data_IF_754230103144
#
_entry.id   IF_754230103144
#
_cell.length_a   1.000
_cell.length_b   1.000
_cell.length_c   1.000
_cell.angle_alpha   90.00
_cell.angle_beta   90.00
_cell.angle_gamma   90.00
#
_symmetry.space_group_name_H-M   'P 1'
#
loop_
_entity.id
_entity.type
_entity.pdbx_description
1 polymer ?
#
# COMPACT_ATOMS: atom_id res chain seq x y z
N UNK A 1 18.04 26.07 -21.43
CA UNK A 1 18.82 26.95 -19.16
C UNK A 1 17.57 25.80 -18.64
N UNK A 2 17.53 24.99 -17.74
CA UNK A 2 16.88 23.95 -17.07
C UNK A 2 17.09 25.39 -15.76
N UNK A 3 15.85 25.39 -15.24
CA UNK A 3 15.89 26.18 -14.02
C UNK A 3 16.16 25.44 -13.03
N UNK A 4 17.18 25.85 -12.32
CA UNK A 4 17.95 25.22 -11.06
C UNK A 4 17.02 25.20 -10.09
N UNK A 5 16.19 24.39 -9.38
CA UNK A 5 15.49 23.97 -8.40
C UNK A 5 16.59 23.86 -7.32
N UNK A 6 16.42 24.69 -6.14
CA UNK A 6 16.93 24.54 -4.75
C UNK A 6 16.43 22.97 -4.42
N UNK A 7 17.16 22.20 -3.94
CA UNK A 7 16.81 21.17 -3.67
C UNK A 7 16.14 20.72 -2.40
N UNK A 8 16.40 22.27 -1.52
CA UNK A 8 15.72 22.21 -0.50
C UNK A 8 14.55 22.80 0.33
N UNK A 9 13.32 22.76 -1.01
CA UNK A 9 11.87 23.83 -0.40
C UNK A 9 11.04 22.43 -1.06
N UNK A 10 11.51 21.54 -1.12
CA UNK A 10 10.18 20.19 -1.90
C UNK A 10 10.64 19.32 -0.72
N UNK A 11 10.06 19.11 0.65
CA UNK A 11 9.70 18.22 1.37
C UNK A 11 8.92 17.16 0.49
N UNK A 12 9.14 16.01 0.75
CA UNK A 12 9.09 14.68 0.52
C UNK A 12 6.98 14.96 0.85
N UNK A 13 6.09 14.22 -0.03
CA UNK A 13 4.95 14.18 0.53
C UNK A 13 4.57 13.68 1.80
N UNK A 14 5.19 12.26 2.04
CA UNK A 14 5.33 11.25 2.89
C UNK A 14 5.25 11.95 3.71
N UNK A 15 7.07 12.47 4.04
CA UNK A 15 7.38 13.23 5.32
C UNK A 15 7.01 13.95 5.66
N UNK A 16 5.84 14.84 4.77
CA UNK A 16 5.22 16.07 5.08
C UNK A 16 4.11 15.88 6.27
N UNK A 17 3.07 15.03 5.23
CA UNK A 17 2.07 14.14 6.68
C UNK A 17 2.40 13.15 7.45
N UNK A 18 3.37 12.73 7.65
CA UNK A 18 4.28 12.01 8.96
C UNK A 18 4.12 13.53 9.65
N UNK A 19 4.79 14.49 9.23
CA UNK A 19 4.71 15.88 10.01
C UNK A 19 3.69 16.52 10.47
N UNK A 20 2.71 16.48 10.04
CA UNK A 20 1.11 16.48 9.85
C UNK A 20 0.96 15.97 10.87
N UNK A 21 1.24 14.75 11.18
CA UNK A 21 0.20 13.74 11.74
C UNK A 21 0.79 13.83 13.23
N UNK A 22 2.16 14.00 13.33
CA UNK A 22 3.27 14.20 14.58
C UNK A 22 2.34 15.15 15.32
N UNK A 23 2.26 16.90 14.75
CA UNK A 23 1.80 17.50 14.88
C UNK A 23 0.04 17.79 15.86
N UNK A 24 -0.77 17.05 14.72
CA UNK A 24 -1.86 16.87 15.66
C UNK A 24 -1.91 15.89 16.61
N UNK A 25 -1.51 15.13 16.93
CA UNK A 25 -0.82 13.86 17.78
C UNK A 25 -0.69 14.92 19.33
N UNK A 26 0.54 15.96 18.97
CA UNK A 26 1.11 16.94 19.88
C UNK A 26 0.08 18.10 20.07
N UNK A 27 -0.78 17.73 19.39
CA UNK A 27 -1.75 19.15 19.49
C UNK A 27 -3.26 18.10 20.80
N UNK A 28 -2.53 16.95 20.77
CA UNK A 28 -3.86 16.08 21.26
C UNK A 28 -5.43 15.62 20.81
N UNK A 29 -4.61 15.48 19.59
CA UNK A 29 -5.50 14.49 18.30
C UNK A 29 -5.13 13.49 18.60
N UNK A 30 -5.29 12.21 19.03
CA UNK A 30 -4.79 10.83 18.84
C UNK A 30 -5.92 9.62 19.19
N UNK A 31 -5.84 8.82 18.42
CA UNK A 31 -6.51 7.62 18.94
C UNK A 31 -6.56 7.05 19.72
N UNK A 32 -7.74 6.67 21.17
CA UNK A 32 -7.77 6.21 21.94
C UNK A 32 -7.42 4.56 22.06
N UNK A 33 -7.10 3.95 20.84
CA UNK A 33 -7.14 2.49 21.26
C UNK A 33 -6.85 1.98 19.91
N UNK A 34 -6.32 1.07 19.35
CA UNK A 34 -6.05 0.98 18.05
C UNK A 34 -6.93 0.15 17.11
N UNK A 35 -8.39 -0.74 17.91
CA UNK A 35 -9.50 -1.08 17.23
C UNK A 35 -10.18 0.55 16.54
N UNK A 36 -10.26 0.99 17.04
CA UNK A 36 -10.62 2.95 16.08
C UNK A 36 -9.88 3.41 15.27
N UNK A 37 -8.75 3.12 15.15
CA UNK A 37 -7.91 3.56 13.52
C UNK A 37 -8.13 2.41 12.60
N UNK A 38 -8.64 1.10 13.05
CA UNK A 38 -8.43 -0.16 12.18
C UNK A 38 -9.90 0.48 11.36
N UNK A 39 -11.25 0.69 12.62
CA UNK A 39 -12.33 1.17 12.00
C UNK A 39 -12.26 2.26 11.41
N UNK A 40 -11.94 3.18 11.52
CA UNK A 40 -11.36 4.08 10.31
C UNK A 40 -10.61 3.75 8.94
N UNK A 41 -10.05 2.95 9.04
CA UNK A 41 -8.97 1.85 7.70
C UNK A 41 -10.13 1.65 6.95
N UNK A 42 -11.50 0.39 8.15
CA UNK A 42 -12.51 -0.10 7.82
C UNK A 42 -13.56 0.84 6.36
N UNK A 43 -13.75 1.97 7.39
CA UNK A 43 -14.73 2.91 6.69
C UNK A 43 -14.21 3.32 5.65
N UNK A 44 -13.30 4.20 5.45
CA UNK A 44 -12.38 4.65 3.94
C UNK A 44 -12.29 3.54 2.87
N UNK A 45 -12.64 2.34 3.14
CA UNK A 45 -12.45 1.02 2.10
C UNK A 45 -13.98 1.12 1.73
N UNK A 46 -15.00 1.39 2.02
CA UNK A 46 -16.07 1.11 2.05
C UNK A 46 -16.65 2.29 1.79
N UNK A 47 -16.39 3.65 1.78
CA UNK A 47 -16.36 4.87 1.26
C UNK A 47 -15.73 4.87 -0.66
N UNK A 48 -15.01 4.20 -0.51
CA UNK A 48 -14.25 3.50 -2.12
C UNK A 48 -15.16 3.06 -2.83
N UNK A 49 -15.08 2.03 -2.19
CA UNK A 49 -16.63 1.13 -2.63
C UNK A 49 -18.10 1.85 -2.84
N UNK A 50 -18.86 2.90 -2.37
CA UNK A 50 -19.81 3.37 -2.13
C UNK A 50 -19.61 4.53 -3.67
N UNK A 51 -18.47 5.19 -3.15
CA UNK A 51 -18.20 5.85 -4.59
C UNK A 51 -18.18 5.14 -6.25
N UNK A 52 -17.19 4.07 -6.07
CA UNK A 52 -17.43 2.96 -7.36
C UNK A 52 -18.78 2.74 -7.88
N UNK A 53 -19.53 2.36 -6.53
CA UNK A 53 -21.04 1.46 -6.99
C UNK A 53 -21.78 2.61 -7.61
N UNK A 54 -21.75 4.32 -6.94
CA UNK A 54 -22.37 5.53 -7.40
C UNK A 54 -22.31 6.07 -8.65
N UNK A 55 -21.06 5.45 -9.27
CA UNK A 55 -20.34 6.46 -10.75
C UNK A 55 -20.08 7.45 -10.54
N UNK A 56 -19.15 7.54 -8.79
CA UNK A 56 -18.86 9.09 -8.80
C UNK A 56 -17.48 9.79 -9.55
N UNK A 57 -17.65 10.91 -10.15
CA UNK A 57 -16.42 11.37 -10.43
C UNK A 57 -15.05 10.55 -9.94
N UNK A 58 -13.81 10.82 -10.95
CA UNK A 58 -12.80 10.15 -10.66
C UNK A 58 -12.04 11.32 -9.55
N UNK A 59 -12.19 12.63 -9.46
CA UNK A 59 -11.50 13.21 -8.16
C UNK A 59 -11.74 12.50 -6.88
N UNK A 60 -13.53 12.21 -6.69
CA UNK A 60 -14.16 11.67 -5.42
C UNK A 60 -13.39 10.66 -5.26
N UNK A 61 -13.32 9.08 -5.98
CA UNK A 61 -12.57 8.39 -5.87
C UNK A 61 -10.86 8.16 -5.31
N UNK A 62 -10.65 9.74 -5.62
CA UNK A 62 -9.46 9.54 -5.82
C UNK A 62 -8.90 10.44 -4.26
N UNK A 63 -10.21 10.93 -3.97
CA UNK A 63 -10.50 11.34 -2.12
C UNK A 63 -10.63 10.46 -1.46
N UNK A 64 -10.77 9.47 -1.67
CA UNK A 64 -10.94 8.56 -1.10
C UNK A 64 -10.16 7.47 -0.40
N UNK A 65 -9.30 6.91 -1.75
CA UNK A 65 -8.53 6.52 -1.74
C UNK A 65 -7.36 7.49 -0.70
N UNK A 66 -7.04 8.57 -1.12
CA UNK A 66 -6.28 9.74 -0.10
C UNK A 66 -6.71 9.42 1.63
N UNK A 67 -7.71 8.80 1.41
CA UNK A 67 -7.98 9.33 2.89
C UNK A 67 -7.85 7.93 3.48
N UNK A 68 -7.94 7.07 3.06
CA UNK A 68 -7.41 5.54 2.83
C UNK A 68 -6.03 5.24 3.53
N UNK A 69 -5.09 6.05 2.30
CA UNK A 69 -3.50 6.01 2.45
C UNK A 69 -3.05 7.15 4.13
N UNK A 70 -3.86 8.05 4.07
CA UNK A 70 -3.64 8.85 5.31
C UNK A 70 -3.83 7.93 6.92
N UNK A 71 -4.94 7.57 6.59
CA UNK A 71 -5.41 6.47 7.65
C UNK A 71 -4.59 4.97 7.92
N UNK A 72 -3.84 4.39 6.55
CA UNK A 72 -3.09 3.22 6.72
C UNK A 72 -1.62 4.38 7.33
N UNK A 73 -1.22 5.20 6.98
CA UNK A 73 0.03 6.10 7.54
C UNK A 73 -0.59 6.67 9.20
N UNK A 74 -1.30 6.87 9.39
CA UNK A 74 -2.18 6.84 11.07
C UNK A 74 -2.00 5.64 11.56
N UNK A 75 -2.12 4.55 11.19
CA UNK A 75 -1.66 3.09 11.58
C UNK A 75 -0.55 2.74 11.80
N UNK A 76 0.01 3.34 10.90
CA UNK A 76 1.56 3.01 10.99
C UNK A 76 2.13 4.01 12.26
N UNK A 77 1.92 4.98 12.25
CA UNK A 77 2.42 5.95 13.00
C UNK A 77 1.70 5.81 15.01
N UNK A 78 0.76 5.41 14.79
CA UNK A 78 -0.22 4.89 16.45
C UNK A 78 0.78 3.19 16.41
N UNK A 79 1.15 2.69 15.74
CA UNK A 79 1.81 1.04 15.93
C UNK A 79 3.29 1.46 16.36
N UNK A 80 3.76 2.50 16.44
CA UNK A 80 5.06 3.28 16.46
C UNK A 80 5.83 2.34 15.38
N UNK A 81 5.33 2.05 13.96
CA UNK A 81 5.94 1.42 12.96
C UNK A 81 6.44 2.85 11.90
N UNK A 82 7.95 2.70 11.64
CA UNK A 82 8.44 3.18 10.45
C UNK A 82 7.96 3.02 9.12
N UNK A 83 7.05 3.51 8.62
CA UNK A 83 6.60 4.08 7.37
C UNK A 83 7.55 3.29 6.34
N UNK A 84 8.61 4.14 6.23
CA UNK A 84 9.81 3.64 5.36
C UNK A 84 10.54 2.23 4.95
N UNK A 85 10.65 1.93 5.99
CA UNK A 85 11.36 0.45 6.71
C UNK A 85 10.29 -0.35 6.20
N UNK A 86 8.90 -0.31 6.67
CA UNK A 86 7.55 -0.91 6.03
C UNK A 86 7.63 -0.66 4.58
N UNK A 87 7.50 -0.10 4.21
CA UNK A 87 7.28 0.08 2.81
C UNK A 87 8.48 -0.75 2.24
N UNK A 88 9.99 -0.96 2.61
CA UNK A 88 11.21 -1.39 1.61
C UNK A 88 10.69 -2.72 2.55
N UNK A 89 10.48 -3.21 3.43
CA UNK A 89 10.36 -4.79 3.70
C UNK A 89 9.36 -4.99 2.87
N UNK A 90 8.05 -4.41 2.35
CA UNK A 90 6.49 -4.89 1.66
C UNK A 90 7.70 -5.16 0.10
N UNK A 91 8.11 -4.20 -0.01
CA UNK A 91 9.00 -4.18 -1.70
C UNK A 91 9.70 -5.17 -2.05
N UNK A 92 10.50 -5.50 -1.00
CA UNK A 92 11.02 -7.08 -0.97
C UNK A 92 10.46 -8.06 -1.10
N UNK A 93 9.77 -8.08 -0.46
CA UNK A 93 8.55 -9.23 -0.69
C UNK A 93 7.65 -9.23 -1.67
N UNK A 94 7.31 -7.96 -2.45
CA UNK A 94 6.29 -7.78 -4.01
C UNK A 94 7.45 -9.01 -4.92
N UNK A 95 8.97 -8.09 -4.89
CA UNK A 95 9.52 -8.89 -5.38
C UNK A 95 9.99 -9.99 -5.66
N UNK A 96 10.18 -10.49 -4.61
CA UNK A 96 10.71 -12.06 -4.59
C UNK A 96 9.49 -13.02 -5.16
N UNK A 97 8.05 -12.27 -4.46
CA UNK A 97 6.84 -12.95 -5.01
C UNK A 97 6.71 -13.13 -6.56
N UNK A 98 6.72 -11.60 -7.13
CA UNK A 98 6.80 -11.42 -8.11
C UNK A 98 7.95 -12.38 -9.11
N UNK A 99 8.99 -12.51 -8.86
CA UNK A 99 9.99 -13.43 -9.35
C UNK A 99 9.14 -14.45 -9.33
N UNK A 100 9.14 -15.47 -8.16
CA UNK A 100 8.06 -16.38 -8.09
C UNK A 100 7.20 -16.84 -9.69
N UNK A 101 6.33 -15.97 -9.27
CA UNK A 101 5.40 -15.81 -10.08
C UNK A 101 5.46 -15.79 -11.64
N UNK A 102 6.70 -15.56 -12.12
CA UNK A 102 7.13 -15.17 -13.36
C UNK A 102 7.47 -16.71 -13.65
N UNK A 103 8.20 -17.01 -12.90
CA UNK A 103 9.35 -18.66 -12.99
C UNK A 103 7.60 -19.69 -13.16
N UNK A 104 6.73 -19.86 -12.02
CA UNK A 104 5.73 -20.49 -12.00
C UNK A 104 4.88 -20.08 -13.39
N UNK A 105 4.87 -19.08 -13.91
CA UNK A 105 3.77 -18.56 -15.18
C UNK A 105 4.81 -19.80 -16.31
N UNK A 106 5.55 -19.30 -17.02
CA UNK A 106 6.79 -19.95 -17.78
C UNK A 106 7.09 -21.30 -17.55
N UNK A 107 6.62 -21.84 -16.37
CA UNK A 107 6.67 -23.55 -16.15
C UNK A 107 5.42 -23.93 -16.37
N UNK A 108 4.05 -23.36 -16.18
CA UNK A 108 3.10 -23.42 -17.11
C UNK A 108 2.93 -23.19 -18.07
N UNK A 109 3.50 -22.60 -18.93
CA UNK A 109 3.70 -22.36 -20.57
C UNK A 109 2.71 -20.95 -20.60
N UNK A 110 2.82 -19.89 -19.96
CA UNK A 110 2.37 -19.17 -20.17
C UNK A 110 3.82 -17.58 -20.21
N UNK A 111 3.79 -17.51 -21.50
CA UNK A 111 4.60 -15.96 -22.14
C UNK A 111 4.22 -14.77 -20.96
N UNK A 112 2.67 -14.57 -21.23
CA UNK A 112 2.32 -13.14 -20.54
C UNK A 112 0.99 -13.97 -19.57
N UNK A 113 0.38 -13.19 -18.60
CA UNK A 113 -0.50 -13.52 -17.77
C UNK A 113 -1.85 -12.85 -18.13
N UNK A 114 -1.73 -11.94 -19.31
CA UNK A 114 -2.82 -10.79 -20.05
C UNK A 114 -3.75 -11.61 -20.59
N UNK A 115 -4.99 -11.51 -20.13
CA UNK A 115 -5.97 -12.15 -20.41
C UNK A 115 -6.15 -13.40 -20.17
N UNK A 116 -5.65 -13.82 -19.39
CA UNK A 116 -6.13 -15.20 -18.53
C UNK A 116 -7.17 -15.11 -17.27
N UNK A 117 -7.62 -16.05 -17.13
CA UNK A 117 -8.93 -15.99 -15.82
C UNK A 117 -8.34 -15.51 -14.55
N UNK A 118 -9.35 -14.83 -14.30
CA UNK A 118 -9.01 -14.81 -12.73
C UNK A 118 -8.40 -15.44 -11.69
N UNK A 119 -9.28 -16.78 -11.79
CA UNK A 119 -9.09 -18.49 -10.76
C UNK A 119 -7.37 -18.56 -11.70
N UNK A 120 -7.16 -18.37 -12.69
CA UNK A 120 -5.56 -18.74 -12.72
C UNK A 120 -4.50 -17.92 -12.20
N UNK A 121 -5.06 -16.85 -12.60
CA UNK A 121 -4.20 -15.38 -11.62
C UNK A 121 -3.73 -15.56 -10.24
N UNK A 122 -5.25 -15.84 -9.09
CA UNK A 122 -5.13 -16.21 -8.28
C UNK A 122 -4.36 -17.54 -7.68
N UNK A 123 -4.92 -18.63 -8.45
CA UNK A 123 -3.75 -19.86 -8.15
C UNK A 123 -2.20 -19.58 -8.30
N UNK A 124 -1.80 -19.00 -9.77
CA UNK A 124 -0.92 -18.89 -9.53
C UNK A 124 -0.23 -17.89 -8.22
N UNK A 125 -0.54 -16.53 -8.11
CA UNK A 125 -0.01 -15.80 -7.36
C UNK A 125 -0.24 -16.26 -5.53
N UNK A 126 -0.90 -17.21 -5.50
CA UNK A 126 -1.15 -18.19 -4.32
C UNK A 126 0.12 -18.85 -3.84
N UNK A 127 0.62 -19.64 -4.92
CA UNK A 127 1.51 -20.71 -5.37
C UNK A 127 2.78 -19.41 -5.15
N UNK A 128 2.92 -18.23 -6.00
CA UNK A 128 4.28 -17.58 -6.19
C UNK A 128 4.27 -17.05 -4.55
N UNK A 129 3.35 -17.00 -3.34
CA UNK A 129 3.11 -16.53 -2.12
C UNK A 129 3.81 -17.59 -1.06
N UNK A 130 3.64 -18.97 -1.44
CA UNK A 130 4.42 -19.98 -1.14
C UNK A 130 5.29 -20.36 -1.24
N UNK A 131 5.97 -20.35 -2.30
CA UNK A 131 7.43 -20.55 -2.92
C UNK A 131 7.86 -19.44 -2.26
N UNK A 132 8.00 -18.22 -2.55
CA UNK A 132 8.33 -17.10 -2.15
C UNK A 132 8.48 -17.18 -0.22
N UNK A 133 7.64 -17.65 0.40
CA UNK A 133 7.91 -17.86 2.04
C UNK A 133 8.68 -19.14 2.38
N UNK A 134 9.11 -20.20 1.51
CA UNK A 134 9.75 -20.96 1.74
C UNK A 134 11.46 -20.67 1.44
N UNK A 135 11.32 -19.58 0.48
CA UNK A 135 12.87 -19.20 -0.70
C UNK A 135 13.49 -18.48 1.40
N UNK A 136 12.68 -17.26 1.92
CA UNK A 136 12.95 -16.80 3.18
C UNK A 136 13.50 -17.30 4.12
N UNK A 137 12.92 -18.87 4.49
CA UNK A 137 12.98 -19.25 5.80
C UNK A 137 14.15 -20.47 5.73
N UNK A 138 14.58 -21.18 4.21
CA UNK A 138 15.65 -21.53 3.85
C UNK A 138 17.08 -21.02 4.01
N UNK A 139 17.24 -19.51 4.52
CA UNK A 139 18.47 -18.75 4.44
C UNK A 139 18.64 -18.38 6.19
#
# INVERSE_FOLDING_TARGET
MKPFINSKDYMDPLQKLISLEKEARDFGFEWPHTDMILDQVISECEEIREAIKQDEPLHRIRDEIGDLLFSVISLCTFTHSDIESTLEVVTKKFETRLRCLKEIAQERGYDTLKGQDIKVLLDLWQQAKSSASKRSKGC
#
